data_IF_051122576157
#
_entry.id   IF_051122576157
#
_cell.length_a   1.000
_cell.length_b   1.000
_cell.length_c   1.000
_cell.angle_alpha   90.00
_cell.angle_beta   90.00
_cell.angle_gamma   90.00
#
_symmetry.space_group_name_H-M   'P 1'
#
loop_
_entity.id
_entity.type
_entity.pdbx_description
1 polymer ?
#
# COMPACT_ATOMS: atom_id res chain seq x y z
N UNK A 1 43.92 0.64 19.99
CA UNK A 1 43.35 -0.04 18.38
C UNK A 1 42.18 0.18 18.82
N UNK A 2 41.99 1.49 18.03
CA UNK A 2 40.91 1.98 17.40
C UNK A 2 40.16 1.57 16.04
N UNK A 3 39.07 0.55 16.01
CA UNK A 3 38.29 0.16 14.81
C UNK A 3 37.54 1.49 13.94
N UNK A 4 38.29 1.70 13.09
CA UNK A 4 37.97 2.74 12.16
C UNK A 4 36.65 2.01 11.72
N UNK A 5 35.73 2.46 11.44
CA UNK A 5 34.54 1.64 10.99
C UNK A 5 34.84 2.42 9.43
N UNK A 6 35.12 1.33 8.47
CA UNK A 6 34.91 1.67 7.11
C UNK A 6 33.70 1.57 6.26
N UNK A 7 33.21 2.80 6.45
CA UNK A 7 31.57 2.94 5.66
C UNK A 7 32.40 2.80 4.03
N UNK A 8 31.10 1.78 3.97
CA UNK A 8 31.61 1.46 2.25
C UNK A 8 31.10 2.37 1.58
N UNK A 9 32.03 3.16 0.97
CA UNK A 9 31.84 4.35 0.12
C UNK A 9 31.03 3.82 -0.84
N UNK A 10 29.86 3.51 -1.51
CA UNK A 10 29.51 3.51 -2.62
C UNK A 10 29.75 4.43 -3.40
N UNK A 11 30.22 3.41 -4.47
CA UNK A 11 31.00 4.40 -5.46
C UNK A 11 30.01 4.71 -6.24
N UNK A 12 29.40 6.19 -6.36
CA UNK A 12 28.42 6.79 -7.58
C UNK A 12 29.17 7.01 -8.63
N UNK A 13 29.05 6.11 -9.45
CA UNK A 13 29.61 6.48 -10.66
C UNK A 13 29.76 7.83 -11.56
N UNK A 14 30.16 8.58 -11.16
CA UNK A 14 29.72 10.46 -11.58
C UNK A 14 29.27 10.14 -13.11
N UNK A 15 29.54 9.65 -14.24
CA UNK A 15 28.97 9.69 -15.34
C UNK A 15 27.73 8.90 -15.48
N UNK A 16 27.14 7.99 -14.82
CA UNK A 16 25.83 7.63 -15.31
C UNK A 16 25.20 8.78 -15.23
N UNK A 17 24.05 9.03 -16.33
CA UNK A 17 23.26 10.64 -16.65
C UNK A 17 22.76 10.38 -15.14
N UNK A 18 22.55 12.01 -14.53
CA UNK A 18 22.20 11.78 -13.42
C UNK A 18 20.00 11.57 -12.96
N UNK A 19 20.01 11.80 -14.94
CA UNK A 19 18.36 11.78 -14.64
C UNK A 19 17.93 9.92 -14.57
N UNK A 20 18.87 9.16 -14.80
CA UNK A 20 18.47 7.72 -14.92
C UNK A 20 17.64 7.53 -13.66
N UNK A 21 18.35 7.83 -12.30
CA UNK A 21 17.80 7.09 -10.95
C UNK A 21 16.98 7.23 -10.76
N UNK A 22 16.37 9.02 -11.13
CA UNK A 22 15.19 9.74 -10.96
C UNK A 22 13.85 9.40 -11.58
N UNK A 23 14.34 8.56 -12.61
CA UNK A 23 13.15 8.53 -13.45
C UNK A 23 12.83 6.97 -13.70
N UNK A 24 13.69 6.07 -12.96
CA UNK A 24 13.64 4.43 -12.32
C UNK A 24 12.89 4.45 -10.95
N UNK A 25 12.97 5.93 -9.96
CA UNK A 25 12.27 6.18 -8.75
C UNK A 25 10.57 6.91 -9.37
N UNK A 26 10.86 7.72 -10.11
CA UNK A 26 9.65 8.24 -10.42
C UNK A 26 8.68 6.58 -10.87
N UNK A 27 9.45 5.54 -11.49
CA UNK A 27 8.39 4.96 -12.24
C UNK A 27 8.14 3.69 -11.29
N UNK A 28 8.44 3.38 -10.15
CA UNK A 28 8.20 2.62 -9.10
C UNK A 28 7.36 3.30 -8.36
N UNK A 29 7.62 4.68 -8.46
CA UNK A 29 6.53 5.51 -7.64
C UNK A 29 5.31 5.38 -7.96
N UNK A 30 4.98 5.75 -9.14
CA UNK A 30 3.99 5.26 -10.15
C UNK A 30 3.26 4.57 -10.42
N UNK A 31 4.17 3.06 -10.43
CA UNK A 31 3.64 1.96 -10.29
C UNK A 31 2.97 1.21 -9.15
N UNK A 32 3.37 1.87 -8.25
CA UNK A 32 3.18 1.34 -6.58
C UNK A 32 2.20 2.37 -6.48
N UNK A 33 1.76 3.31 -7.04
CA UNK A 33 0.10 3.90 -7.15
C UNK A 33 -0.70 3.22 -7.87
N UNK A 34 -0.40 3.25 -9.18
CA UNK A 34 -1.29 2.19 -9.71
C UNK A 34 -1.48 0.81 -8.94
N UNK A 35 -0.94 0.06 -8.89
CA UNK A 35 -1.12 -1.01 -7.67
C UNK A 35 -1.91 -0.41 -6.61
N UNK A 36 -1.63 -0.01 -5.58
CA UNK A 36 -2.43 0.32 -4.42
C UNK A 36 -3.55 0.92 -4.65
N UNK A 37 -4.08 1.29 -5.89
CA UNK A 37 -5.75 1.46 -6.00
C UNK A 37 -6.24 0.12 -6.69
N UNK A 38 -5.66 -0.60 -7.37
CA UNK A 38 -5.81 -2.19 -7.74
C UNK A 38 -5.85 -2.99 -6.48
N UNK A 39 -5.08 -2.81 -5.60
CA UNK A 39 -5.53 -3.34 -4.41
C UNK A 39 -6.91 -3.08 -3.42
N UNK A 40 -6.47 -1.49 -3.38
CA UNK A 40 -7.49 -1.58 -2.81
C UNK A 40 -9.36 -1.84 -3.18
N UNK A 41 -9.20 -1.82 -4.47
CA UNK A 41 -10.57 -1.99 -5.12
C UNK A 41 -10.68 -3.68 -5.41
N UNK A 42 -9.66 -4.61 -5.36
CA UNK A 42 -9.52 -5.93 -4.54
C UNK A 42 -10.16 -5.93 -3.00
N UNK A 43 -10.10 -5.13 -2.51
CA UNK A 43 -10.24 -5.51 -0.85
C UNK A 43 -11.98 -4.95 -0.53
N UNK A 44 -11.73 -4.16 -1.96
CA UNK A 44 -13.87 -3.63 -1.72
C UNK A 44 -14.69 -4.40 -2.13
N UNK A 45 -13.80 -4.70 -3.43
CA UNK A 45 -14.86 -5.97 -4.15
C UNK A 45 -14.88 -7.31 -3.24
N UNK A 46 -14.07 -7.75 -2.53
CA UNK A 46 -14.18 -8.60 -0.82
C UNK A 46 -15.31 -8.30 0.03
N UNK A 47 -15.01 -7.11 0.46
CA UNK A 47 -16.33 -6.59 0.92
C UNK A 47 -17.83 -7.13 0.58
N UNK A 48 -17.51 -6.34 -0.66
CA UNK A 48 -19.06 -6.20 -1.50
C UNK A 48 -19.55 -7.21 -1.87
N UNK A 49 -18.70 -8.47 -2.14
CA UNK A 49 -19.35 -9.57 -2.09
C UNK A 49 -19.68 -10.57 -1.40
N UNK A 50 -19.26 -10.01 0.44
CA UNK A 50 -19.48 -10.48 1.54
C UNK A 50 -20.47 -10.15 1.96
N UNK A 51 -21.16 -9.21 1.36
CA UNK A 51 -22.15 -7.89 1.95
C UNK A 51 -23.64 -8.63 0.54
N UNK A 52 -23.24 -8.77 -0.60
CA UNK A 52 -23.97 -9.47 -1.43
C UNK A 52 -24.55 -11.13 -1.05
N UNK A 53 -23.69 -11.73 -0.20
CA UNK A 53 -23.45 -12.73 0.26
C UNK A 53 -24.45 -13.11 1.28
N UNK A 54 -24.22 -12.17 1.97
CA UNK A 54 -25.68 -11.94 3.15
C UNK A 54 -26.65 -11.34 3.06
N UNK A 55 -26.69 -10.39 1.96
CA UNK A 55 -28.33 -10.33 1.51
C UNK A 55 -29.23 -11.56 0.68
N UNK A 56 -28.30 -12.44 -0.38
CA UNK A 56 -28.85 -13.77 -0.25
C UNK A 56 -28.77 -14.61 0.83
N UNK A 57 -28.24 -14.78 1.69
CA UNK A 57 -28.38 -15.32 2.82
C UNK A 57 -29.10 -14.93 3.78
N UNK A 58 -29.58 -14.26 3.50
CA UNK A 58 -30.80 -13.44 4.43
C UNK A 58 -31.93 -14.07 4.26
N UNK A 59 -32.18 -14.94 3.73
CA UNK A 59 -33.37 -15.92 3.08
C UNK A 59 -32.95 -17.12 4.03
N UNK A 60 -33.01 -16.73 5.56
CA UNK A 60 -33.76 -17.80 6.61
C UNK A 60 -32.32 -19.17 7.02
N UNK A 61 -32.16 -19.87 6.42
CA UNK A 61 -31.22 -21.09 6.38
C UNK A 61 -29.75 -21.22 7.04
N UNK A 62 -28.85 -20.10 6.46
CA UNK A 62 -27.60 -20.61 6.33
C UNK A 62 -26.70 -19.01 7.28
N UNK A 63 -27.89 -18.64 7.53
CA UNK A 63 -27.77 -16.79 8.58
C UNK A 63 -27.49 -17.50 9.96
N UNK A 64 -28.55 -18.32 10.35
CA UNK A 64 -29.16 -19.02 11.44
C UNK A 64 -28.08 -20.19 11.66
N UNK A 65 -27.36 -20.53 10.53
CA UNK A 65 -26.35 -21.38 11.06
C UNK A 65 -25.06 -20.73 11.09
N UNK A 66 -24.79 -19.94 10.10
CA UNK A 66 -23.38 -18.78 10.89
C UNK A 66 -23.31 -18.44 11.97
N UNK A 67 -24.73 -17.69 12.39
CA UNK A 67 -25.15 -17.49 13.85
C UNK A 67 -25.14 -18.73 14.82
N UNK A 68 -25.17 -19.90 14.72
CA UNK A 68 -25.16 -20.34 15.66
C UNK A 68 -23.56 -21.20 15.75
N UNK A 69 -23.29 -21.21 14.87
CA UNK A 69 -21.18 -21.67 14.92
C UNK A 69 -20.15 -20.81 15.29
N UNK A 70 -20.66 -19.33 14.85
CA UNK A 70 -19.91 -18.18 15.17
C UNK A 70 -20.26 -16.80 15.44
N UNK A 71 -20.25 -16.09 16.71
CA UNK A 71 -20.66 -14.97 16.86
C UNK A 71 -21.01 -13.98 15.88
N UNK A 72 -22.10 -13.60 15.49
CA UNK A 72 -21.88 -12.66 14.22
C UNK A 72 -21.19 -11.03 14.35
N UNK A 73 -20.62 -10.91 15.65
CA UNK A 73 -19.85 -9.95 15.58
C UNK A 73 -18.36 -10.56 14.90
N UNK A 74 -17.48 -11.58 15.45
CA UNK A 74 -16.71 -11.84 15.17
C UNK A 74 -16.60 -12.59 13.62
N UNK A 75 -17.56 -12.94 12.75
CA UNK A 75 -17.63 -12.76 11.28
C UNK A 75 -17.65 -11.80 10.90
N UNK A 76 -18.46 -10.21 11.35
CA UNK A 76 -18.47 -9.12 10.53
C UNK A 76 -16.69 -8.76 10.43
N UNK A 77 -16.23 -8.74 11.73
CA UNK A 77 -14.95 -8.76 11.97
C UNK A 77 -13.75 -9.17 11.12
N UNK A 78 -14.28 -10.68 10.91
CA UNK A 78 -13.45 -11.25 9.83
C UNK A 78 -13.38 -10.67 8.40
N UNK A 79 -14.66 -10.99 8.24
CA UNK A 79 -14.49 -10.96 6.80
C UNK A 79 -14.88 -8.96 6.31
N UNK A 80 -15.10 -8.18 7.06
CA UNK A 80 -15.50 -7.01 6.36
C UNK A 80 -14.56 -6.01 7.28
N UNK A 81 -14.43 -5.66 8.57
CA UNK A 81 -13.49 -4.92 9.11
C UNK A 81 -11.82 -5.02 8.95
N UNK A 82 -11.50 -6.94 9.70
CA UNK A 82 -10.49 -6.89 9.06
C UNK A 82 -9.91 -6.90 7.36
N UNK A 83 -10.63 -6.99 6.29
CA UNK A 83 -10.38 -6.98 5.07
C UNK A 83 -10.22 -5.45 4.82
N UNK A 84 -10.72 -4.43 5.36
CA UNK A 84 -11.44 -3.16 5.14
C UNK A 84 -10.36 -2.58 5.69
N UNK A 85 -9.23 -2.51 6.93
CA UNK A 85 -8.36 -2.20 7.79
C UNK A 85 -7.02 -2.40 6.88
N UNK A 86 -6.95 -3.72 6.75
CA UNK A 86 -5.42 -4.26 5.86
C UNK A 86 -5.44 -3.40 4.43
N UNK A 87 -7.17 -3.61 4.08
CA UNK A 87 -6.31 -2.98 2.88
C UNK A 87 -6.45 -1.80 2.31
N UNK A 88 -7.02 -0.98 3.32
CA UNK A 88 -6.68 0.82 3.58
C UNK A 88 -5.65 1.17 4.19
N UNK A 89 -4.90 0.41 5.25
CA UNK A 89 -3.29 0.51 5.80
C UNK A 89 -2.36 0.41 4.47
N UNK A 90 -2.46 -0.79 3.80
CA UNK A 90 -2.06 -0.71 2.57
C UNK A 90 -1.70 0.30 1.57
N UNK A 91 -3.22 0.76 0.89
CA UNK A 91 -2.96 1.68 0.65
C UNK A 91 -2.62 3.20 0.99
N UNK A 92 -3.13 3.36 2.20
CA UNK A 92 -2.07 4.81 2.64
C UNK A 92 -1.01 4.61 2.67
N UNK A 93 -0.16 3.42 3.04
CA UNK A 93 1.04 3.31 3.42
C UNK A 93 1.89 3.45 1.65
N UNK A 94 1.41 2.97 1.07
CA UNK A 94 1.57 3.16 -0.24
C UNK A 94 1.88 4.67 -0.97
N UNK A 95 0.80 5.02 -0.77
CA UNK A 95 0.46 6.08 -0.99
C UNK A 95 1.21 7.61 -0.54
N UNK A 96 1.54 7.29 0.90
CA UNK A 96 2.24 7.58 1.68
C UNK A 96 3.89 7.60 1.01
N UNK A 97 4.21 6.44 1.07
CA UNK A 97 6.03 5.99 0.11
C UNK A 97 6.04 7.15 -0.81
N UNK A 98 4.66 7.37 -1.83
CA UNK A 98 4.77 7.73 -3.15
C UNK A 98 4.83 9.31 -3.17
N UNK A 99 4.13 9.78 -2.40
CA UNK A 99 3.61 11.02 -2.08
C UNK A 99 4.80 11.88 -1.22
N UNK A 100 5.70 11.21 -0.29
CA UNK A 100 7.00 11.30 0.05
C UNK A 100 8.07 11.13 -1.15
N UNK A 101 8.38 10.41 -1.62
CA UNK A 101 9.14 10.26 -2.84
C UNK A 101 9.03 11.81 -3.90
N UNK A 102 7.66 11.93 -4.01
CA UNK A 102 7.37 13.06 -4.95
C UNK A 102 7.74 14.49 -4.63
N UNK A 103 7.49 14.47 -2.77
CA UNK A 103 8.08 15.50 -2.24
C UNK A 103 9.53 15.97 -2.22
N UNK A 104 10.47 14.91 -1.58
CA UNK A 104 12.30 14.48 -2.25
C UNK A 104 12.59 14.48 -3.51
N UNK A 105 11.40 14.47 -4.41
CA UNK A 105 12.03 15.08 -5.70
C UNK A 105 12.25 16.74 -6.25
N UNK A 106 10.93 17.00 -5.62
CA UNK A 106 10.08 18.57 -6.06
C UNK A 106 11.36 19.39 -4.88
N UNK A 107 11.79 18.81 -3.63
CA UNK A 107 13.02 19.19 -3.11
C UNK A 107 14.29 19.25 -3.71
N UNK A 108 14.43 18.44 -4.55
CA UNK A 108 16.00 18.32 -5.39
C UNK A 108 15.75 19.08 -6.19
N UNK A 109 14.70 18.81 -7.13
CA UNK A 109 14.81 19.93 -7.96
C UNK A 109 14.52 21.07 -7.76
N UNK A 110 14.12 21.74 -6.74
CA UNK A 110 14.08 22.87 -6.23
C UNK A 110 15.87 23.93 -5.58
N UNK A 111 16.24 22.92 -4.66
CA UNK A 111 17.77 22.67 -4.60
C UNK A 111 18.99 23.41 -5.31
N UNK A 112 18.49 22.34 -6.62
CA UNK A 112 19.65 22.31 -8.05
C UNK A 112 19.56 23.50 -8.73
N UNK A 113 17.72 24.30 -9.09
CA UNK A 113 17.52 25.25 -9.61
C UNK A 113 18.16 26.41 -8.36
N UNK A 114 18.24 26.38 -7.64
CA UNK A 114 18.50 27.69 -7.03
C UNK A 114 20.10 27.90 -7.15
N UNK A 115 21.24 27.27 -7.40
CA UNK A 115 22.13 26.68 -7.78
C UNK A 115 22.76 27.41 -9.25
#
# INVERSE_FOLDING_TARGET
MSDEIETPEVDIDENEPVFFKVKALTLVASAARIISWVVLAGFVAIIAGNLYNLNELSQGAKLAELLKAASPRLWMVTNLVTPFLIGATCFITLQGVCNIIDALLEVDFNTREAK
#
